data_IF_653325512617
#
_entry.id   IF_653325512617
#
_cell.length_a   1.000
_cell.length_b   1.000
_cell.length_c   1.000
_cell.angle_alpha   90.00
_cell.angle_beta   90.00
_cell.angle_gamma   90.00
#
_symmetry.space_group_name_H-M   'P 1'
#
loop_
_entity.id
_entity.type
_entity.pdbx_description
1 polymer ?
#
# COMPACT_ATOMS: atom_id res chain seq x y z
N UNK A 1 -1.62 29.66 29.54
CA UNK A 1 -0.81 28.77 28.63
C UNK A 1 -1.47 29.40 27.23
N UNK A 2 -1.48 30.50 26.48
CA UNK A 2 -1.98 31.55 25.66
C UNK A 2 -1.58 30.74 24.34
N UNK A 3 -3.22 31.28 23.50
CA UNK A 3 -3.52 31.41 22.19
C UNK A 3 -2.23 30.97 21.07
N UNK A 4 -1.00 31.70 21.14
CA UNK A 4 -0.16 30.98 20.17
C UNK A 4 0.32 29.27 20.52
N UNK A 5 0.31 28.81 21.91
CA UNK A 5 0.44 27.32 21.47
C UNK A 5 -0.56 26.96 20.56
N UNK A 6 -1.62 26.89 20.51
CA UNK A 6 -2.53 27.08 20.20
C UNK A 6 -2.55 26.85 18.54
N UNK A 7 -2.07 28.33 17.72
CA UNK A 7 -1.95 28.10 16.53
C UNK A 7 -0.39 27.19 16.46
N UNK A 8 0.55 27.18 16.81
CA UNK A 8 1.70 26.27 16.35
C UNK A 8 1.54 24.87 16.29
N UNK A 9 0.58 24.34 17.19
CA UNK A 9 -0.13 23.14 17.29
C UNK A 9 -0.95 22.67 15.97
N UNK A 10 -1.72 23.95 16.01
CA UNK A 10 -2.69 23.56 14.29
C UNK A 10 -1.47 23.73 13.25
N UNK A 11 -0.82 24.58 13.22
CA UNK A 11 0.27 24.71 12.15
C UNK A 11 1.06 23.03 11.89
N UNK A 12 1.71 22.37 13.30
CA UNK A 12 2.42 21.29 13.18
C UNK A 12 1.90 20.36 12.22
N UNK A 13 0.29 20.22 13.20
CA UNK A 13 -1.01 19.11 13.10
C UNK A 13 -1.15 19.22 11.34
N UNK A 14 -1.24 20.01 10.95
CA UNK A 14 -1.31 20.66 9.45
C UNK A 14 -0.46 20.02 8.01
N UNK A 15 0.79 20.08 8.76
CA UNK A 15 2.09 19.74 8.10
C UNK A 15 2.38 18.37 7.97
N UNK A 16 1.11 17.62 9.19
CA UNK A 16 1.20 16.43 9.04
C UNK A 16 0.25 15.49 8.44
N UNK A 17 -0.53 15.97 8.30
CA UNK A 17 -1.73 16.05 7.64
C UNK A 17 -1.94 16.05 5.99
N UNK A 18 -0.84 17.02 5.60
CA UNK A 18 -0.77 17.24 4.10
C UNK A 18 -0.10 16.37 4.07
N UNK A 19 1.21 15.93 4.81
CA UNK A 19 1.82 14.69 4.14
C UNK A 19 1.14 13.61 4.12
N UNK A 20 0.18 12.93 4.88
CA UNK A 20 -0.59 11.96 4.99
C UNK A 20 -1.75 12.01 3.86
N UNK A 21 -2.21 13.20 3.62
CA UNK A 21 -3.19 13.21 2.58
C UNK A 21 -2.21 12.62 1.27
N UNK A 22 -0.94 13.20 1.09
CA UNK A 22 -0.87 13.08 -0.29
C UNK A 22 -0.31 11.79 -0.70
N UNK A 23 0.22 10.97 0.57
CA UNK A 23 0.38 9.39 0.60
C UNK A 23 -1.05 8.81 0.29
N UNK A 24 -1.98 9.09 1.37
CA UNK A 24 -3.14 8.55 0.75
C UNK A 24 -4.16 8.79 -0.73
N UNK A 25 -4.20 9.76 -1.49
CA UNK A 25 -4.43 10.40 -2.63
C UNK A 25 -3.79 9.38 -4.07
N UNK A 26 -1.95 9.03 -3.60
CA UNK A 26 -1.28 8.19 -4.40
C UNK A 26 -2.15 6.78 -4.00
N UNK A 27 -1.75 6.23 -3.20
CA UNK A 27 -2.80 5.05 -2.82
C UNK A 27 -4.13 4.43 -3.44
N UNK A 28 -5.14 5.63 -3.17
CA UNK A 28 -6.65 5.80 -3.94
C UNK A 28 -6.46 6.06 -5.27
N UNK A 29 -5.21 6.53 -5.84
CA UNK A 29 -5.38 6.63 -7.18
C UNK A 29 -5.11 5.42 -8.00
N UNK A 30 -4.64 4.51 -7.32
CA UNK A 30 -4.21 3.23 -7.65
C UNK A 30 -5.62 1.89 -6.96
N UNK A 31 -6.39 2.51 -6.69
CA UNK A 31 -7.28 1.77 -6.54
C UNK A 31 -7.60 0.77 -4.97
N UNK A 32 -6.44 1.25 -3.94
CA UNK A 32 -6.64 0.38 -3.14
C UNK A 32 -6.85 0.89 -1.75
N UNK A 33 -7.31 2.59 -1.38
CA UNK A 33 -8.01 2.94 -0.25
C UNK A 33 -9.49 3.49 -0.55
N UNK A 34 -10.10 2.81 -0.10
CA UNK A 34 -11.73 2.99 0.31
C UNK A 34 -12.10 4.07 0.28
N UNK A 35 -11.40 5.15 1.31
CA UNK A 35 -11.46 6.65 2.92
C UNK A 35 -11.38 7.83 1.44
N UNK A 36 -12.03 8.32 2.00
CA UNK A 36 -11.52 9.88 1.91
C UNK A 36 -10.31 10.19 2.22
N UNK A 37 -9.41 10.58 0.91
CA UNK A 37 -7.84 10.79 1.96
C UNK A 37 -7.78 11.96 2.62
N UNK A 38 -8.56 13.34 2.38
CA UNK A 38 -8.34 14.35 3.28
C UNK A 38 -8.84 14.09 4.75
N UNK A 39 -10.35 13.39 5.22
CA UNK A 39 -10.86 13.58 6.05
C UNK A 39 -10.06 12.28 6.76
N UNK A 40 -9.83 11.23 6.33
CA UNK A 40 -8.60 10.28 7.16
C UNK A 40 -7.51 10.60 7.76
N UNK A 41 -6.92 11.53 7.12
CA UNK A 41 -6.14 12.12 7.12
C UNK A 41 -5.86 12.50 8.28
N UNK A 42 -6.65 13.93 8.52
CA UNK A 42 -7.31 14.99 9.63
C UNK A 42 -7.66 13.81 11.19
N UNK A 43 -8.88 12.77 10.99
CA UNK A 43 -9.11 11.77 11.62
C UNK A 43 -7.80 11.25 12.60
N UNK A 44 -6.87 10.33 11.81
CA UNK A 44 -5.01 10.21 12.40
C UNK A 44 -4.83 10.73 13.08
N UNK A 45 -4.45 12.14 12.91
CA UNK A 45 -3.58 13.19 13.08
C UNK A 45 -4.22 13.59 14.27
N UNK A 46 -5.62 13.19 14.39
CA UNK A 46 -6.20 14.33 15.92
C UNK A 46 -6.02 13.83 17.01
N UNK A 47 -6.51 12.55 16.24
CA UNK A 47 -6.64 11.10 17.34
C UNK A 47 -5.35 10.53 18.24
N UNK A 48 -4.08 10.50 17.22
CA UNK A 48 -2.88 10.51 17.81
C UNK A 48 -2.46 11.57 18.81
N UNK A 49 -2.81 12.98 18.42
CA UNK A 49 -2.37 13.73 18.41
C UNK A 49 -3.07 14.11 20.28
N UNK A 50 -4.30 13.80 20.36
CA UNK A 50 -5.17 14.15 21.43
C UNK A 50 -4.58 13.02 22.57
N UNK A 51 -4.43 11.42 22.15
CA UNK A 51 -3.27 10.81 22.98
C UNK A 51 -2.21 10.59 23.30
N UNK A 52 -1.22 11.37 22.32
CA UNK A 52 0.61 11.39 22.64
C UNK A 52 1.02 12.97 22.49
N UNK A 53 0.18 13.80 22.71
CA UNK A 53 0.21 15.11 23.08
C UNK A 53 2.10 15.54 23.39
N UNK A 54 2.11 15.02 24.55
CA UNK A 54 3.96 15.10 25.14
C UNK A 54 5.29 14.45 25.06
N UNK A 55 4.64 13.29 23.45
CA UNK A 55 5.82 13.01 22.66
C UNK A 55 6.41 14.20 21.66
N UNK A 56 5.49 15.14 21.59
CA UNK A 56 5.48 16.16 20.06
C UNK A 56 6.53 17.31 20.88
N UNK A 57 6.68 17.54 21.96
CA UNK A 57 7.51 18.54 22.48
C UNK A 57 7.78 19.50 22.02
N UNK A 58 6.88 19.81 21.03
CA UNK A 58 7.64 21.60 20.23
C UNK A 58 8.11 21.05 19.20
N UNK A 59 8.78 19.66 18.62
CA UNK A 59 9.91 19.95 17.70
C UNK A 59 9.42 19.15 16.36
N UNK A 60 8.24 18.83 15.96
CA UNK A 60 7.17 18.25 14.53
C UNK A 60 7.96 19.47 13.48
N UNK A 61 7.95 20.26 13.12
CA UNK A 61 8.67 21.13 12.61
C UNK A 61 9.81 20.54 11.68
N UNK A 62 10.47 19.81 11.77
CA UNK A 62 11.66 19.37 11.60
C UNK A 62 11.60 17.81 10.86
N UNK A 63 12.35 17.68 9.99
CA UNK A 63 12.52 16.09 9.55
C UNK A 63 13.58 15.64 10.63
N UNK A 64 13.40 14.56 11.25
CA UNK A 64 12.90 13.42 11.27
C UNK A 64 11.35 13.19 11.46
N UNK A 65 10.91 14.03 12.83
CA UNK A 65 9.98 13.91 13.51
C UNK A 65 8.36 14.00 13.14
N UNK A 66 8.50 14.57 11.29
CA UNK A 66 7.38 14.78 10.92
C UNK A 66 7.12 13.06 10.18
N UNK A 67 7.87 12.74 9.49
CA UNK A 67 7.82 11.56 9.00
C UNK A 67 7.47 10.59 10.09
N UNK A 68 7.68 10.58 11.10
CA UNK A 68 8.00 9.26 12.27
C UNK A 68 6.74 9.96 12.67
N UNK A 69 6.09 10.81 13.11
CA UNK A 69 4.77 11.12 13.22
C UNK A 69 3.32 10.69 12.80
N UNK A 70 4.28 10.63 11.10
CA UNK A 70 3.53 10.32 10.19
C UNK A 70 3.03 8.55 10.37
N UNK A 71 4.31 8.20 10.33
CA UNK A 71 4.35 6.40 10.78
C UNK A 71 3.29 6.37 12.07
N UNK A 72 3.82 6.75 12.89
CA UNK A 72 2.88 6.78 14.58
C UNK A 72 1.02 6.92 13.81
N UNK A 73 1.12 8.19 13.36
CA UNK A 73 -0.53 7.82 13.16
C UNK A 73 -0.97 6.95 12.04
N UNK A 74 -0.08 6.41 11.14
CA UNK A 74 -0.48 5.27 10.23
C UNK A 74 -0.74 4.30 11.11
N UNK A 75 0.11 4.34 11.74
CA UNK A 75 0.55 2.54 12.78
C UNK A 75 -1.25 2.60 13.64
N UNK A 76 -0.81 3.47 14.34
CA UNK A 76 -2.37 3.40 15.43
C UNK A 76 -3.89 3.48 14.58
N UNK A 77 -3.72 4.26 13.10
CA UNK A 77 -5.03 4.00 12.79
C UNK A 77 -5.10 2.46 12.03
N UNK A 78 -4.10 1.60 11.58
CA UNK A 78 -3.83 0.47 11.17
C UNK A 78 -4.95 -0.47 12.53
N UNK A 79 -4.30 -0.09 13.93
CA UNK A 79 -4.90 -0.58 14.89
C UNK A 79 -6.35 -0.34 14.89
N UNK A 80 -6.96 0.72 14.34
CA UNK A 80 -8.57 0.86 15.03
C UNK A 80 -9.10 0.36 13.29
N UNK A 81 -8.76 -0.28 12.30
CA UNK A 81 -9.38 -0.49 11.60
C UNK A 81 -9.92 -1.96 11.87
N UNK A 82 -11.18 -2.39 10.55
CA UNK A 82 -12.03 -3.86 11.39
C UNK A 82 -11.03 -4.89 11.17
N UNK A 83 -10.76 -6.09 11.48
CA UNK A 83 -10.49 -7.07 11.22
C UNK A 83 -10.66 -7.42 9.79
N UNK A 84 -12.09 -7.35 9.02
CA UNK A 84 -12.41 -7.54 7.77
C UNK A 84 -12.03 -6.71 6.78
N UNK A 85 -12.06 -5.69 7.25
CA UNK A 85 -11.38 -4.25 6.29
C UNK A 85 -9.81 -4.33 5.88
N UNK A 86 -9.45 -5.95 4.93
CA UNK A 86 -8.56 -6.16 4.68
C UNK A 86 -7.62 -5.08 3.40
N UNK A 87 -8.70 -4.75 2.81
CA UNK A 87 -8.21 -3.87 1.63
C UNK A 87 -7.47 -2.81 1.84
N UNK A 88 -8.15 -2.05 3.12
CA UNK A 88 -7.48 -0.79 3.55
C UNK A 88 -6.26 -1.05 4.86
N UNK A 89 -5.95 -2.16 5.60
CA UNK A 89 -5.38 -2.71 6.11
C UNK A 89 -3.80 -2.83 5.09
N UNK A 90 -3.98 -3.55 4.02
CA UNK A 90 -3.22 -3.66 2.72
C UNK A 90 -2.77 -2.13 2.88
N UNK A 91 -3.12 -1.03 2.07
CA UNK A 91 -3.16 -0.22 1.50
C UNK A 91 -2.47 1.00 2.95
N UNK A 92 -2.62 0.61 4.05
CA UNK A 92 -1.84 0.73 5.24
C UNK A 92 -0.63 0.53 5.90
N UNK A 93 -0.39 -0.55 5.07
CA UNK A 93 0.96 -1.65 5.47
C UNK A 93 1.60 -1.23 4.32
N UNK A 94 1.14 -1.05 2.83
CA UNK A 94 2.09 -0.01 1.47
C UNK A 94 2.79 1.15 2.23
N UNK A 95 1.45 1.99 2.97
CA UNK A 95 2.21 3.26 3.23
C UNK A 95 2.89 2.97 4.05
N UNK A 96 2.87 2.57 5.20
CA UNK A 96 4.04 2.40 6.24
C UNK A 96 5.94 1.93 5.80
N UNK A 97 5.08 0.85 4.99
CA UNK A 97 6.56 0.59 4.36
C UNK A 97 7.50 1.26 3.88
N UNK A 98 6.56 1.99 2.80
CA UNK A 98 7.37 3.54 2.28
C UNK A 98 7.64 4.35 3.44
N UNK A 99 7.19 5.43 4.21
CA UNK A 99 7.71 5.64 5.14
C UNK A 99 8.65 5.50 5.69
N UNK A 100 8.85 3.99 6.55
CA UNK A 100 9.93 3.50 6.97
C UNK A 100 11.35 3.36 6.22
N UNK A 101 11.20 2.79 4.84
CA UNK A 101 12.04 3.06 3.75
C UNK A 101 12.56 4.73 3.63
N UNK A 102 11.92 5.32 3.61
CA UNK A 102 12.30 6.90 3.48
C UNK A 102 13.39 7.33 4.96
N UNK A 103 12.99 6.57 5.94
CA UNK A 103 13.61 7.00 7.30
C UNK A 103 15.19 6.24 6.82
N UNK A 104 14.82 5.01 6.57
CA UNK A 104 16.14 4.15 6.34
C UNK A 104 17.35 5.10 5.54
N UNK A 105 16.12 5.27 4.13
CA UNK A 105 17.54 5.59 3.22
C UNK A 105 18.26 7.31 3.95
N UNK A 106 17.55 7.82 4.48
CA UNK A 106 17.20 8.92 4.93
C UNK A 106 18.02 9.39 6.58
N UNK A 107 18.35 8.09 7.37
CA UNK A 107 19.29 8.02 8.25
C UNK A 107 19.89 8.67 9.04
N UNK A 108 21.03 8.59 8.22
CA UNK A 108 22.18 9.28 8.55
C UNK A 108 21.90 10.64 8.26
N UNK A 109 21.36 11.61 7.63
CA UNK A 109 20.94 12.65 7.28
C UNK A 109 20.09 13.35 8.25
N UNK A 110 18.87 12.40 9.19
CA UNK A 110 18.30 13.00 10.04
C UNK A 110 18.64 12.61 11.33
N UNK A 111 18.57 13.87 12.19
CA UNK A 111 18.87 14.11 13.44
C UNK A 111 18.00 13.41 14.26
N UNK A 112 17.58 11.91 14.43
CA UNK A 112 16.85 10.90 14.92
C UNK A 112 17.25 10.87 16.31
N UNK A 113 15.72 11.12 17.28
CA UNK A 113 16.16 11.58 18.98
C UNK A 113 15.14 10.25 19.30
N UNK A 114 15.72 9.83 20.97
CA UNK A 114 15.61 8.40 21.55
C UNK A 114 13.82 8.66 21.50
N UNK A 115 12.88 9.54 21.25
CA UNK A 115 11.44 9.77 20.72
C UNK A 115 11.11 9.23 19.89
N UNK A 116 11.96 9.66 18.72
CA UNK A 116 11.49 9.22 17.38
C UNK A 116 11.99 7.69 17.27
N UNK A 117 12.69 7.08 17.99
CA UNK A 117 13.14 5.91 18.11
C UNK A 117 12.16 4.75 18.61
N UNK A 118 11.63 5.53 19.67
CA UNK A 118 10.35 4.82 20.58
C UNK A 118 9.20 4.47 19.54
N UNK A 119 8.38 5.87 18.90
CA UNK A 119 7.79 5.88 18.34
C UNK A 119 7.43 4.70 16.85
N UNK A 120 9.22 5.09 16.52
CA UNK A 120 9.41 3.88 15.03
C UNK A 120 9.58 2.01 15.94
N UNK A 121 9.98 2.17 16.77
CA UNK A 121 9.34 0.95 17.82
C UNK A 121 8.71 -0.13 17.59
N UNK A 122 7.64 1.18 18.28
CA UNK A 122 5.79 0.71 18.26
C UNK A 122 5.27 0.71 16.94
N UNK A 123 5.15 1.42 15.86
CA UNK A 123 4.88 1.27 14.59
C UNK A 123 5.50 0.21 13.99
N UNK A 124 6.75 -0.41 14.31
CA UNK A 124 7.50 -1.74 13.66
C UNK A 124 6.85 -2.75 14.03
N UNK A 125 6.57 -2.86 15.61
CA UNK A 125 6.01 -3.67 15.89
C UNK A 125 4.39 -4.19 15.59
N UNK A 126 3.96 -2.86 15.24
CA UNK A 126 2.22 -3.37 14.66
C UNK A 126 2.13 -3.38 13.35
N UNK A 127 3.48 -2.58 12.16
CA UNK A 127 3.54 -2.93 11.22
C UNK A 127 4.07 -4.54 10.69
N UNK A 128 4.87 -5.38 11.46
CA UNK A 128 5.14 -6.90 11.62
C UNK A 128 4.07 -7.34 12.12
N UNK A 129 2.99 -7.20 13.34
CA UNK A 129 1.65 -8.25 13.87
C UNK A 129 1.38 -8.08 12.67
N UNK A 130 0.99 -6.96 11.79
CA UNK A 130 -0.34 -6.68 10.49
C UNK A 130 0.07 -7.44 9.54
N UNK A 131 1.40 -7.56 9.13
CA UNK A 131 1.72 -8.01 7.80
C UNK A 131 1.81 -9.41 8.02
N UNK A 132 2.22 -9.88 9.21
CA UNK A 132 2.36 -11.72 9.50
C UNK A 132 0.76 -12.19 9.61
N UNK A 133 0.24 -11.43 10.11
CA UNK A 133 -1.71 -11.86 10.61
C UNK A 133 -2.12 -11.82 8.73
N UNK A 134 -1.36 -10.71 8.09
CA UNK A 134 -2.13 -11.25 6.84
C UNK A 134 -1.60 -11.87 6.17
N UNK A 135 -0.12 -12.20 6.26
CA UNK A 135 0.21 -13.39 5.56
C UNK A 135 -0.14 -14.56 6.02
N UNK A 136 -0.74 -14.59 7.10
CA UNK A 136 -0.89 -16.19 7.75
C UNK A 136 -2.86 -15.92 7.17
N UNK A 137 -3.69 -14.74 7.25
CA UNK A 137 -4.75 -14.87 7.17
C UNK A 137 -4.90 -15.45 5.30
N UNK A 138 -4.22 -14.68 4.67
CA UNK A 138 -3.80 -15.11 3.49
C UNK A 138 -3.40 -16.91 3.24
N UNK A 139 -2.47 -17.35 4.54
CA UNK A 139 -2.08 -18.39 4.69
C UNK A 139 -3.50 -19.34 5.02
N UNK A 140 -4.66 -19.00 4.87
CA UNK A 140 -5.65 -19.85 5.29
C UNK A 140 -6.69 -19.61 4.35
N UNK A 141 -6.95 -18.33 3.10
CA UNK A 141 -7.67 -17.75 2.20
C UNK A 141 -6.83 -17.25 0.91
N UNK A 142 -5.33 -16.99 0.83
CA UNK A 142 -4.62 -16.69 -0.73
C UNK A 142 -3.70 -18.22 0.29
N UNK A 143 -3.37 -19.12 0.10
CA UNK A 143 -1.88 -20.01 -0.39
C UNK A 143 -1.72 -19.19 -1.37
N UNK A 144 -0.85 -17.98 -1.70
CA UNK A 144 0.29 -17.81 -2.42
C UNK A 144 1.46 -18.10 -2.06
N UNK A 145 1.11 -19.77 -2.43
CA UNK A 145 2.18 -20.55 -2.62
C UNK A 145 2.99 -19.99 -4.21
N UNK A 146 4.82 -18.93 -3.68
CA UNK A 146 5.03 -19.50 -4.67
C UNK A 146 5.92 -20.41 -4.92
N UNK A 147 4.43 -21.16 -5.44
CA UNK A 147 4.41 -22.82 -5.44
C UNK A 147 5.33 -22.21 -7.54
N UNK A 148 6.48 -22.73 -7.51
CA UNK A 148 7.63 -22.78 -8.78
C UNK A 148 6.22 -24.17 -9.61
N UNK A 149 5.52 -23.09 -10.48
CA UNK A 149 4.61 -23.79 -11.26
C UNK A 149 5.50 -24.46 -12.17
N UNK A 150 5.01 -26.18 -11.93
CA UNK A 150 5.95 -26.88 -12.22
C UNK A 150 5.34 -27.53 -13.63
N UNK A 151 4.92 -27.05 -13.81
CA UNK A 151 4.16 -27.46 -15.67
C UNK A 151 3.51 -25.54 -15.96
N UNK A 152 3.61 -26.07 -17.44
CA UNK A 152 2.64 -24.49 -18.22
C UNK A 152 1.79 -24.57 -17.88
N UNK A 153 1.05 -25.22 -17.97
CA UNK A 153 -0.66 -25.97 -17.80
C UNK A 153 -1.05 -25.58 -16.75
N UNK A 154 -0.25 -25.33 -15.46
CA UNK A 154 -0.65 -24.65 -13.95
C UNK A 154 -0.46 -23.60 -14.43
N UNK A 155 0.29 -23.17 -14.79
CA UNK A 155 0.53 -21.31 -14.92
C UNK A 155 -0.37 -20.68 -15.96
N UNK A 156 -0.34 -21.51 -16.85
CA UNK A 156 -1.68 -20.87 -17.89
C UNK A 156 -3.08 -20.37 -17.23
N UNK A 157 -3.41 -21.73 -16.85
CA UNK A 157 -4.49 -22.05 -15.90
C UNK A 157 -5.35 -20.86 -14.92
N UNK A 158 -3.97 -20.49 -13.89
CA UNK A 158 -4.13 -19.37 -13.28
C UNK A 158 -4.02 -17.75 -14.10
N UNK A 159 -2.87 -17.62 -14.92
CA UNK A 159 -3.21 -16.98 -15.84
C UNK A 159 -4.50 -16.23 -16.50
N UNK A 160 -4.59 -17.13 -17.19
CA UNK A 160 -6.60 -17.64 -17.55
C UNK A 160 -7.76 -16.46 -16.79
N UNK A 161 -7.96 -17.25 -15.85
CA UNK A 161 -8.58 -17.02 -14.90
C UNK A 161 -8.23 -15.66 -14.08
N UNK A 162 -6.74 -15.05 -14.22
CA UNK A 162 -6.82 -13.78 -13.59
C UNK A 162 -7.07 -12.69 -14.43
N UNK A 163 -6.84 -13.32 -15.95
CA UNK A 163 -6.82 -12.59 -17.17
C UNK A 163 -8.18 -12.31 -17.42
N UNK A 164 -9.47 -13.46 -17.63
CA UNK A 164 -10.82 -12.91 -17.34
C UNK A 164 -11.52 -11.77 -16.59
N UNK A 165 -10.99 -12.37 -14.96
CA UNK A 165 -11.29 -11.28 -13.59
C UNK A 165 -10.95 -9.40 -14.55
N UNK A 166 -9.76 -9.73 -14.55
CA UNK A 166 -9.47 -7.98 -15.16
C UNK A 166 -10.25 -7.61 -16.44
N UNK A 167 -10.32 -8.48 -17.49
CA UNK A 167 -11.37 -7.84 -18.87
C UNK A 167 -12.86 -7.92 -18.02
N UNK A 168 -13.17 -8.63 -17.45
CA UNK A 168 -14.22 -8.05 -16.67
C UNK A 168 -14.28 -6.99 -16.03
N UNK A 169 -13.69 -6.57 -15.17
CA UNK A 169 -13.68 -5.38 -14.26
C UNK A 169 -13.08 -4.39 -15.42
N UNK A 170 -12.46 -4.16 -16.31
CA UNK A 170 -12.50 -3.13 -17.42
C UNK A 170 -13.49 -3.19 -18.27
N UNK A 171 -14.55 -4.06 -17.96
CA UNK A 171 -15.70 -4.15 -19.39
C UNK A 171 -15.16 -4.33 -20.64
N UNK A 172 -14.07 -4.93 -20.88
CA UNK A 172 -13.43 -5.58 -22.09
C UNK A 172 -13.57 -6.83 -22.83
N UNK A 173 -13.87 -7.10 -23.82
CA UNK A 173 -13.92 -8.84 -24.15
C UNK A 173 -12.49 -9.38 -23.80
N UNK A 174 -13.27 -10.57 -23.40
CA UNK A 174 -12.01 -11.48 -22.96
C UNK A 174 -12.01 -11.95 -24.44
N UNK A 175 -10.49 -11.94 -24.57
CA UNK A 175 -10.01 -12.46 -26.15
C UNK A 175 -8.88 -13.12 -25.94
N UNK A 176 -8.72 -14.25 -24.90
CA UNK A 176 -7.59 -15.25 -24.48
C UNK A 176 -7.59 -16.32 -25.80
N UNK A 177 -8.77 -16.75 -25.91
CA UNK A 177 -9.06 -17.87 -26.94
C UNK A 177 -8.78 -17.57 -28.51
N UNK A 178 -8.39 -16.34 -28.71
CA UNK A 178 -7.98 -15.68 -30.22
C UNK A 178 -6.62 -15.39 -29.99
N UNK A 179 -6.07 -15.95 -29.06
CA UNK A 179 -4.21 -15.22 -28.90
C UNK A 179 -3.64 -16.67 -29.06
N UNK A 180 -2.37 -16.29 -29.85
CA UNK A 180 -1.32 -16.18 -29.83
C UNK A 180 -0.62 -17.27 -28.36
N UNK A 181 -0.36 -18.42 -28.25
CA UNK A 181 0.01 -18.63 -26.86
C UNK A 181 1.71 -18.42 -27.13
N UNK A 182 2.67 -18.21 -28.13
CA UNK A 182 4.08 -18.16 -28.05
C UNK A 182 4.46 -17.07 -27.04
N UNK A 183 4.04 -15.91 -27.06
CA UNK A 183 4.43 -14.99 -25.99
C UNK A 183 4.45 -15.11 -24.75
N UNK A 184 3.14 -15.93 -24.48
CA UNK A 184 3.22 -16.28 -22.98
C UNK A 184 3.81 -17.57 -22.37
N UNK A 185 4.36 -18.10 -23.45
CA UNK A 185 5.30 -19.52 -23.37
C UNK A 185 6.62 -18.82 -22.85
N UNK A 186 7.03 -17.89 -23.58
CA UNK A 186 8.45 -17.04 -23.21
C UNK A 186 8.20 -16.52 -21.74
N UNK A 187 7.12 -15.63 -21.58
CA UNK A 187 7.07 -15.51 -20.35
C UNK A 187 7.02 -16.61 -18.93
N UNK A 188 6.71 -17.85 -19.11
CA UNK A 188 6.55 -18.85 -18.29
C UNK A 188 8.34 -19.18 -17.93
N UNK A 189 8.73 -19.27 -19.08
CA UNK A 189 10.48 -19.56 -19.21
C UNK A 189 11.18 -18.64 -18.75
N UNK A 190 10.59 -17.32 -18.83
CA UNK A 190 10.89 -16.48 -17.87
C UNK A 190 11.05 -16.08 -16.56
N UNK A 191 9.77 -17.21 -15.80
CA UNK A 191 10.05 -17.13 -14.58
C UNK A 191 8.97 -15.75 -14.52
N UNK A 192 7.85 -15.25 -14.94
CA UNK A 192 6.73 -14.10 -14.86
C UNK A 192 5.75 -14.82 -14.28
N UNK A 193 5.61 -13.55 -13.15
CA UNK A 193 4.20 -14.22 -12.29
C UNK A 193 3.33 -13.99 -13.32
N UNK A 194 1.94 -15.17 -13.93
CA UNK A 194 1.24 -15.20 -14.48
C UNK A 194 0.16 -14.28 -13.71
N UNK A 195 0.16 -14.00 -12.76
CA UNK A 195 -0.86 -12.84 -11.83
C UNK A 195 -0.96 -11.95 -12.60
N UNK A 196 0.36 -11.07 -11.92
CA UNK A 196 0.95 -9.65 -12.67
C UNK A 196 1.01 -9.37 -14.52
N UNK A 197 1.21 -10.68 -15.02
CA UNK A 197 1.16 -10.36 -16.53
C UNK A 197 -0.29 -10.37 -16.56
N UNK A 198 -1.10 -11.46 -16.33
CA UNK A 198 -2.82 -11.46 -16.52
C UNK A 198 -3.19 -9.74 -16.54
N UNK A 199 -3.14 -9.04 -15.73
CA UNK A 199 -3.01 -7.85 -14.81
C UNK A 199 -2.69 -6.40 -16.27
N UNK A 200 -1.16 -6.76 -16.56
CA UNK A 200 -0.84 -5.67 -17.84
C UNK A 200 -1.32 -6.51 -18.81
N UNK A 201 -1.34 -7.65 -18.73
CA UNK A 201 -2.25 -8.07 -20.23
C UNK A 201 -3.45 -7.62 -20.39
N UNK A 202 -4.69 -7.14 -19.91
CA UNK A 202 -6.04 -7.00 -19.82
C UNK A 202 -5.75 -5.74 -19.76
N UNK A 203 -4.77 -4.93 -19.08
CA UNK A 203 -4.74 -3.75 -19.49
C UNK A 203 -4.35 -3.10 -20.99
N UNK A 204 -3.22 -3.85 -21.31
CA UNK A 204 -2.73 -3.29 -22.62
C UNK A 204 -3.39 -3.91 -23.76
N UNK A 205 -4.48 -4.92 -23.59
CA UNK A 205 -4.37 -5.64 -24.79
C UNK A 205 -6.00 -5.19 -25.12
N UNK A 206 -6.81 -4.68 -26.61
CA UNK A 206 -7.87 -4.23 -27.14
C UNK A 206 -8.37 -5.44 -28.02
N UNK A 207 -9.51 -5.33 -27.99
CA UNK A 207 -10.22 -6.57 -28.95
C UNK A 207 -9.87 -6.00 -30.26
N UNK A 208 -10.04 -4.78 -30.77
CA UNK A 208 -9.21 -4.34 -32.27
C UNK A 208 -8.62 -4.32 -32.66
N UNK A 209 -7.23 -4.77 -31.77
CA UNK A 209 -5.30 -4.84 -32.05
C UNK A 209 -5.40 -6.18 -32.14
N UNK A 210 -6.23 -7.20 -31.58
CA UNK A 210 -6.06 -8.62 -31.30
C UNK A 210 -6.16 -9.52 -32.93
N UNK A 211 -7.40 -8.91 -32.97
CA UNK A 211 -7.91 -8.66 -34.42
C UNK A 211 -7.54 -8.48 -35.97
N UNK A 212 -6.78 -7.11 -35.66
CA UNK A 212 -5.56 -6.54 -37.30
C UNK A 212 -4.35 -7.55 -36.93
N UNK A 213 -3.89 -8.10 -36.11
CA UNK A 213 -2.27 -9.25 -36.03
C UNK A 213 -2.94 -10.74 -36.17
N UNK A 214 -4.35 -10.74 -36.69
CA UNK A 214 -4.46 -12.44 -37.20
C UNK A 214 -4.96 -12.50 -38.20
N UNK A 215 -4.84 -11.56 -39.16
CA UNK A 215 -5.39 -11.58 -40.89
C UNK A 215 -3.91 -11.54 -41.29
#
# INVERSE_FOLDING_TARGET
MGIFSKFKDNYEKNLVIEILNDQFKRIESLGLLSFNPKKLSVELVENLWGESASYLNGSIHKRPARIVFSIAALSNGLECLAKDDVQNQKAFLVLLRELFTEVDVNRNQYGIKAVDVELLEIASKIYVEFSQNLSSEESVSEQVNLESYQTWDEWYAVFQVEAALHFDKLGKFNCLEYMDKSPLQRAYEDNVDPKSLAKVFAENTNFETVFKNSV
#
